data_IF_162437159757
#
_entry.id   IF_162437159757
#
_cell.length_a   1.000
_cell.length_b   1.000
_cell.length_c   1.000
_cell.angle_alpha   90.00
_cell.angle_beta   90.00
_cell.angle_gamma   90.00
#
_symmetry.space_group_name_H-M   'P 1'
#
loop_
_entity.id
_entity.type
_entity.pdbx_description
1 polymer ?
#
# COMPACT_ATOMS: atom_id res chain seq x y z
N UNK A 1 -62.94 -43.02 -10.12
CA UNK A 1 -62.83 -42.92 -11.55
C UNK A 1 -61.37 -42.16 -11.38
N UNK A 2 -60.52 -43.07 -12.30
CA UNK A 2 -60.38 -43.24 -13.33
C UNK A 2 -59.95 -41.58 -14.36
N UNK A 3 -58.69 -40.64 -14.00
CA UNK A 3 -57.78 -40.89 -15.03
C UNK A 3 -58.27 -39.73 -16.09
N UNK A 4 -57.24 -38.95 -16.21
CA UNK A 4 -56.56 -38.55 -17.63
C UNK A 4 -55.44 -37.71 -17.31
N UNK A 5 -54.30 -37.85 -18.01
CA UNK A 5 -53.08 -37.55 -17.82
C UNK A 5 -53.01 -36.06 -19.48
N UNK A 6 -52.36 -35.45 -19.09
CA UNK A 6 -51.61 -34.82 -20.12
C UNK A 6 -50.46 -33.38 -19.34
N UNK A 7 -49.17 -33.66 -19.20
CA UNK A 7 -48.28 -33.77 -20.59
C UNK A 7 -47.72 -32.83 -20.77
N UNK A 8 -46.68 -31.93 -20.23
CA UNK A 8 -45.38 -31.20 -20.90
C UNK A 8 -44.01 -30.69 -19.64
N UNK A 9 -43.48 -31.36 -19.77
CA UNK A 9 -41.91 -31.51 -19.09
C UNK A 9 -41.54 -30.20 -20.08
N UNK A 10 -41.64 -29.03 -19.12
CA UNK A 10 -40.96 -27.83 -20.24
C UNK A 10 -39.10 -27.66 -18.73
N UNK A 11 -38.44 -28.50 -19.15
CA UNK A 11 -36.90 -28.45 -18.73
C UNK A 11 -36.58 -27.20 -19.25
N UNK A 12 -36.57 -26.11 -17.95
CA UNK A 12 -35.53 -24.86 -17.99
C UNK A 12 -34.41 -25.42 -18.68
N UNK A 13 -34.14 -24.30 -19.49
CA UNK A 13 -32.82 -24.14 -20.52
C UNK A 13 -31.59 -23.84 -19.01
N UNK A 14 -30.86 -25.10 -18.50
CA UNK A 14 -29.71 -24.38 -17.70
C UNK A 14 -28.75 -23.51 -19.04
N UNK A 15 -28.55 -22.15 -18.48
CA UNK A 15 -27.88 -21.18 -18.58
C UNK A 15 -26.60 -21.92 -18.99
N UNK A 16 -25.69 -21.98 -20.26
CA UNK A 16 -24.69 -22.24 -19.92
C UNK A 16 -23.68 -21.49 -19.53
N UNK A 17 -23.50 -22.28 -17.75
CA UNK A 17 -22.37 -21.64 -17.05
C UNK A 17 -20.84 -21.49 -18.11
N UNK A 18 -20.35 -19.85 -17.71
CA UNK A 18 -19.42 -19.84 -19.19
C UNK A 18 -18.19 -20.74 -18.57
N UNK A 19 -17.90 -21.33 -19.64
CA UNK A 19 -16.68 -22.10 -19.87
C UNK A 19 -15.53 -21.16 -19.44
N UNK A 20 -15.27 -21.46 -18.62
CA UNK A 20 -13.46 -20.97 -18.37
C UNK A 20 -13.21 -21.69 -19.35
N UNK A 21 -12.15 -21.69 -20.15
CA UNK A 21 -11.41 -22.05 -20.95
C UNK A 21 -10.28 -22.69 -19.77
N UNK A 22 -10.25 -23.86 -19.80
CA UNK A 22 -9.35 -25.20 -18.89
C UNK A 22 -8.08 -25.12 -19.58
N UNK A 23 -7.51 -24.09 -19.91
CA UNK A 23 -6.30 -24.01 -20.74
C UNK A 23 -5.27 -24.81 -19.35
N UNK A 24 -4.85 -26.12 -20.37
CA UNK A 24 -4.16 -26.96 -19.36
C UNK A 24 -2.62 -25.95 -18.37
N UNK A 25 -2.69 -26.16 -17.48
CA UNK A 25 -1.74 -26.22 -16.36
C UNK A 25 -0.09 -26.03 -16.73
N UNK A 26 0.03 -26.84 -17.48
CA UNK A 26 1.37 -27.73 -18.12
C UNK A 26 1.86 -26.79 -19.32
N UNK A 27 0.56 -26.34 -20.05
CA UNK A 27 0.87 -25.79 -21.14
C UNK A 27 1.00 -24.13 -20.70
N UNK A 28 0.37 -23.45 -19.63
CA UNK A 28 0.34 -22.13 -19.15
C UNK A 28 2.12 -21.84 -18.98
N UNK A 29 2.26 -23.03 -17.93
CA UNK A 29 3.90 -23.36 -17.54
C UNK A 29 4.77 -23.07 -18.41
N UNK A 30 4.59 -24.01 -19.46
CA UNK A 30 5.81 -23.55 -20.99
C UNK A 30 5.73 -21.95 -21.22
N UNK A 31 4.57 -21.34 -21.33
CA UNK A 31 4.44 -20.23 -22.18
C UNK A 31 4.83 -19.06 -20.92
N UNK A 32 4.63 -19.62 -20.27
CA UNK A 32 5.53 -18.81 -18.90
C UNK A 32 7.41 -18.81 -19.09
N UNK A 33 7.62 -19.93 -19.00
CA UNK A 33 9.20 -20.29 -19.53
C UNK A 33 9.63 -19.48 -20.74
N UNK A 34 8.88 -19.39 -21.80
CA UNK A 34 9.17 -19.54 -22.61
C UNK A 34 9.20 -17.63 -22.80
N UNK A 35 8.50 -17.16 -22.07
CA UNK A 35 8.41 -15.70 -22.15
C UNK A 35 9.58 -15.32 -21.23
N UNK A 36 9.72 -15.95 -19.99
CA UNK A 36 10.91 -15.84 -19.33
C UNK A 36 12.62 -15.85 -19.72
N UNK A 37 12.79 -17.44 -20.55
CA UNK A 37 13.66 -17.18 -21.50
C UNK A 37 14.18 -16.13 -22.54
N UNK A 38 13.04 -15.78 -23.20
CA UNK A 38 13.11 -14.65 -23.63
C UNK A 38 13.48 -13.49 -23.20
N UNK A 39 12.88 -13.25 -21.78
CA UNK A 39 13.56 -11.69 -20.84
C UNK A 39 14.97 -11.82 -20.49
N UNK A 40 15.27 -13.28 -20.09
CA UNK A 40 16.34 -13.80 -19.19
C UNK A 40 17.82 -13.34 -20.54
N UNK A 41 17.20 -13.74 -22.16
CA UNK A 41 17.91 -13.54 -22.97
C UNK A 41 18.87 -12.06 -22.68
N UNK A 42 17.93 -10.66 -22.43
CA UNK A 42 18.20 -9.82 -22.74
C UNK A 42 18.75 -9.55 -21.65
N UNK A 43 18.41 -9.92 -20.16
CA UNK A 43 19.01 -9.37 -19.01
C UNK A 43 20.50 -10.32 -18.76
N UNK A 44 20.96 -11.62 -19.50
CA UNK A 44 22.00 -11.76 -19.11
C UNK A 44 23.16 -11.59 -20.67
N UNK A 45 22.84 -11.12 -21.65
CA UNK A 45 23.27 -9.80 -22.82
C UNK A 45 24.10 -9.02 -22.22
N UNK A 46 23.42 -8.09 -21.14
CA UNK A 46 23.54 -6.98 -20.53
C UNK A 46 24.83 -7.22 -19.49
N UNK A 47 24.77 -8.20 -18.72
CA UNK A 47 26.25 -8.54 -18.04
C UNK A 47 27.32 -8.63 -18.33
N UNK A 48 26.69 -9.51 -19.74
CA UNK A 48 28.17 -10.24 -20.49
C UNK A 48 28.90 -8.28 -21.27
N UNK A 49 28.12 -7.33 -21.58
CA UNK A 49 28.51 -6.27 -22.70
C UNK A 49 28.82 -5.19 -21.99
N UNK A 50 28.56 -5.09 -20.00
CA UNK A 50 28.76 -4.42 -19.29
C UNK A 50 30.41 -4.19 -18.85
N UNK A 51 31.34 -5.73 -19.08
CA UNK A 51 32.52 -5.44 -18.62
C UNK A 51 33.34 -4.96 -20.44
N UNK A 52 32.78 -4.17 -22.03
CA UNK A 52 33.34 -3.88 -22.41
C UNK A 52 32.86 -2.77 -22.98
N UNK A 53 32.16 -2.19 -22.54
CA UNK A 53 32.03 -0.27 -22.59
C UNK A 53 30.13 -0.40 -23.00
N UNK A 54 29.24 0.77 -21.99
CA UNK A 54 28.23 1.29 -21.90
C UNK A 54 27.12 -0.27 -21.88
N UNK A 55 27.22 -0.82 -20.96
CA UNK A 55 26.19 -2.32 -20.45
C UNK A 55 25.51 -1.79 -20.08
N UNK A 56 24.19 -0.89 -20.68
CA UNK A 56 23.14 -0.68 -20.54
C UNK A 56 22.20 -1.70 -21.53
N UNK A 57 20.90 -1.27 -21.52
CA UNK A 57 20.09 -2.00 -22.17
C UNK A 57 19.45 -0.99 -23.13
N UNK A 58 19.19 -1.94 -24.34
CA UNK A 58 18.57 -0.63 -25.68
C UNK A 58 17.10 -0.58 -25.00
N UNK A 59 16.56 0.30 -25.46
CA UNK A 59 15.57 0.87 -25.18
C UNK A 59 13.93 -0.05 -25.77
N UNK A 60 14.83 -1.01 -26.80
CA UNK A 60 14.44 -2.06 -27.36
C UNK A 60 14.15 -3.40 -26.71
N UNK A 61 15.45 -3.53 -26.16
CA UNK A 61 15.43 -4.22 -25.23
C UNK A 61 14.66 -4.05 -23.82
N UNK A 62 14.64 -3.42 -23.63
CA UNK A 62 14.05 -2.60 -21.91
C UNK A 62 12.34 -3.30 -22.79
N UNK A 63 11.99 -2.46 -23.33
CA UNK A 63 10.40 -2.78 -24.37
C UNK A 63 10.30 -4.67 -23.95
N UNK A 64 10.97 -5.15 -24.62
CA UNK A 64 11.26 -6.28 -24.47
C UNK A 64 10.86 -7.07 -23.22
N UNK A 65 11.92 -7.29 -22.09
CA UNK A 65 12.01 -7.43 -20.98
C UNK A 65 10.41 -6.86 -20.20
N UNK A 66 10.30 -5.58 -20.43
CA UNK A 66 8.62 -5.21 -19.59
C UNK A 66 7.61 -6.14 -20.45
N UNK A 67 7.51 -6.29 -21.74
CA UNK A 67 6.45 -6.93 -22.30
C UNK A 67 6.63 -8.07 -21.64
N UNK A 68 7.68 -8.77 -21.93
CA UNK A 68 7.56 -10.49 -21.68
C UNK A 68 6.84 -10.79 -19.87
N UNK A 69 7.72 -10.08 -19.08
CA UNK A 69 7.02 -9.82 -17.84
C UNK A 69 5.45 -10.07 -17.25
N UNK A 70 5.05 -8.76 -17.96
CA UNK A 70 3.67 -8.50 -18.12
C UNK A 70 2.52 -9.53 -18.25
N UNK A 71 2.86 -10.41 -19.78
CA UNK A 71 2.74 -11.55 -19.86
C UNK A 71 2.54 -12.82 -18.64
N UNK A 72 3.91 -13.20 -18.12
CA UNK A 72 3.97 -13.69 -17.30
C UNK A 72 3.88 -13.64 -15.97
N UNK A 73 3.49 -12.18 -15.74
CA UNK A 73 2.32 -11.98 -14.40
C UNK A 73 0.86 -11.95 -14.80
N UNK A 74 0.71 -12.05 -15.68
CA UNK A 74 -0.96 -12.16 -16.16
C UNK A 74 -0.85 -13.94 -15.95
N UNK A 75 0.09 -14.50 -16.41
CA UNK A 75 -0.46 -16.42 -16.25
C UNK A 75 -0.19 -16.37 -14.77
N UNK A 76 0.60 -15.91 -14.23
CA UNK A 76 1.15 -16.14 -12.65
C UNK A 76 -0.08 -15.72 -11.96
N UNK A 77 -0.97 -14.31 -12.56
CA UNK A 77 -2.09 -13.68 -11.60
C UNK A 77 -3.34 -14.84 -11.67
N UNK A 78 -3.20 -15.70 -12.73
CA UNK A 78 -4.53 -16.50 -13.23
C UNK A 78 -4.45 -17.56 -12.64
N UNK A 79 -3.35 -18.07 -12.19
CA UNK A 79 -3.46 -19.34 -12.06
C UNK A 79 -3.80 -20.07 -10.47
N UNK A 80 -4.71 -20.84 -10.30
CA UNK A 80 -5.07 -21.55 -9.60
C UNK A 80 -4.52 -22.57 -8.56
N UNK A 81 -4.75 -22.55 -7.52
CA UNK A 81 -3.95 -23.47 -6.16
C UNK A 81 -3.91 -25.07 -6.88
N UNK A 82 -2.67 -25.95 -6.43
CA UNK A 82 -2.75 -26.94 -6.70
C UNK A 82 -3.36 -28.11 -4.92
N UNK A 83 -4.58 -27.79 -5.13
CA UNK A 83 -5.05 -28.00 -3.71
C UNK A 83 -4.76 -28.04 -2.55
N UNK A 84 -4.27 -26.12 -2.53
CA UNK A 84 -4.07 -25.92 -1.19
C UNK A 84 -2.38 -25.74 -1.56
N UNK A 85 -1.59 -26.41 -2.20
CA UNK A 85 -0.05 -26.19 -3.06
C UNK A 85 0.17 -24.94 -4.00
N UNK A 86 1.65 -24.66 -4.20
CA UNK A 86 1.73 -23.76 -5.14
C UNK A 86 1.53 -24.55 -6.84
N UNK A 87 0.83 -23.36 -7.50
CA UNK A 87 0.85 -24.13 -8.69
C UNK A 87 1.98 -24.06 -9.13
N UNK A 88 1.91 -24.68 -10.72
CA UNK A 88 3.12 -24.97 -11.56
C UNK A 88 3.93 -23.53 -11.90
N UNK A 89 3.25 -22.28 -12.02
CA UNK A 89 3.89 -21.20 -12.48
C UNK A 89 4.57 -20.98 -10.84
N UNK A 90 3.82 -20.28 -9.93
CA UNK A 90 4.20 -20.21 -9.13
C UNK A 90 5.47 -20.82 -8.28
N UNK A 91 5.58 -22.25 -8.35
CA UNK A 91 6.41 -23.14 -8.01
C UNK A 91 7.63 -22.74 -9.07
N UNK A 92 7.41 -22.31 -10.34
CA UNK A 92 8.36 -21.94 -10.82
C UNK A 92 9.27 -20.84 -10.79
N UNK A 93 8.62 -19.64 -10.25
CA UNK A 93 8.76 -18.57 -9.54
C UNK A 93 9.74 -18.43 -8.49
N UNK A 94 8.96 -19.28 -7.60
CA UNK A 94 9.90 -19.75 -6.62
C UNK A 94 10.99 -20.30 -6.52
N UNK A 95 11.67 -20.91 -7.84
CA UNK A 95 13.01 -21.58 -7.47
C UNK A 95 13.53 -20.93 -8.56
N UNK A 96 13.04 -20.43 -9.52
CA UNK A 96 14.08 -19.22 -10.63
C UNK A 96 14.71 -17.73 -10.02
N UNK A 97 14.30 -17.30 -8.86
CA UNK A 97 15.01 -15.92 -8.31
C UNK A 97 14.85 -15.05 -9.43
N UNK A 98 13.60 -15.51 -10.42
CA UNK A 98 13.05 -14.84 -11.34
C UNK A 98 12.80 -12.75 -10.93
N UNK A 99 12.57 -12.90 -10.09
CA UNK A 99 11.97 -11.41 -9.23
C UNK A 99 13.50 -10.75 -8.69
N UNK A 100 14.25 -11.58 -8.41
CA UNK A 100 15.42 -9.92 -7.70
C UNK A 100 16.35 -10.39 -8.84
N UNK A 101 16.35 -11.47 -10.32
CA UNK A 101 17.38 -11.37 -11.31
C UNK A 101 16.89 -10.09 -11.97
N UNK A 102 15.21 -9.86 -11.95
CA UNK A 102 14.14 -8.79 -12.55
C UNK A 102 14.64 -7.17 -11.91
N UNK A 103 14.89 -6.94 -9.96
CA UNK A 103 15.03 -6.41 -9.59
C UNK A 103 16.74 -6.01 -9.91
N UNK A 104 17.41 -6.33 -10.00
CA UNK A 104 18.70 -6.38 -9.93
C UNK A 104 18.96 -5.95 -11.52
N UNK A 105 18.64 -6.55 -12.42
CA UNK A 105 18.76 -6.14 -14.01
C UNK A 105 18.09 -4.29 -14.24
N UNK A 106 16.93 -4.06 -13.49
CA UNK A 106 16.28 -2.79 -13.21
C UNK A 106 17.34 -2.06 -12.79
N UNK A 107 18.46 -2.24 -11.66
CA UNK A 107 18.67 -1.06 -11.04
C UNK A 107 20.20 -0.73 -11.69
N UNK A 108 21.01 -1.59 -12.82
CA UNK A 108 21.79 -1.60 -13.83
C UNK A 108 21.11 -0.35 -14.45
N UNK A 109 20.14 -0.40 -14.73
CA UNK A 109 19.53 0.40 -15.98
C UNK A 109 19.17 1.88 -15.57
N UNK A 110 19.95 3.04 -14.74
CA UNK A 110 19.98 4.05 -14.12
C UNK A 110 19.00 5.32 -15.30
N UNK A 111 19.60 5.51 -16.48
CA UNK A 111 18.82 5.98 -17.27
C UNK A 111 17.06 6.18 -17.32
N UNK A 112 16.98 4.79 -17.26
CA UNK A 112 15.59 4.84 -17.44
C UNK A 112 14.66 4.06 -16.10
N UNK A 113 15.41 4.24 -14.92
CA UNK A 113 15.32 3.56 -13.64
C UNK A 113 13.76 3.95 -12.92
N UNK A 114 13.70 5.01 -13.69
CA UNK A 114 12.52 5.68 -12.68
C UNK A 114 11.43 4.88 -13.57
N UNK A 115 11.16 4.90 -15.32
CA UNK A 115 10.19 4.19 -15.85
C UNK A 115 10.18 2.85 -15.12
N UNK A 116 11.34 1.88 -15.10
CA UNK A 116 11.53 0.63 -14.82
C UNK A 116 10.93 0.50 -13.43
N UNK A 117 10.99 1.33 -12.06
CA UNK A 117 10.76 1.23 -10.82
C UNK A 117 8.98 1.72 -10.50
N UNK A 118 8.59 2.38 -11.36
CA UNK A 118 7.01 2.28 -11.70
C UNK A 118 6.46 1.00 -12.42
N UNK A 119 6.86 0.70 -13.60
CA UNK A 119 6.59 -1.01 -13.63
C UNK A 119 6.63 -1.95 -12.76
N UNK A 120 8.08 -1.96 -12.10
CA UNK A 120 8.22 -2.99 -10.97
C UNK A 120 7.02 -2.54 -9.45
N UNK A 121 6.88 -1.39 -9.57
CA UNK A 121 5.81 -1.26 -8.31
C UNK A 121 4.47 -1.95 -9.14
N UNK A 122 4.15 -1.49 -10.31
CA UNK A 122 2.69 -2.08 -10.75
C UNK A 122 2.59 -3.41 -10.94
N UNK A 123 3.64 -4.16 -11.29
CA UNK A 123 3.66 -5.39 -11.28
C UNK A 123 3.51 -5.82 -9.97
N UNK A 124 4.47 -5.91 -9.01
CA UNK A 124 4.28 -5.84 -7.35
C UNK A 124 2.71 -6.08 -6.98
N UNK A 125 1.76 -4.53 -7.13
CA UNK A 125 0.37 -4.48 -6.89
C UNK A 125 -0.51 -5.57 -7.75
N UNK A 126 0.00 -5.84 -9.09
CA UNK A 126 -0.90 -6.78 -9.70
C UNK A 126 -0.58 -8.07 -9.16
N UNK A 127 0.45 -8.81 -8.52
CA UNK A 127 0.72 -9.62 -8.14
C UNK A 127 0.04 -10.14 -6.66
N UNK A 128 0.36 -9.33 -6.28
CA UNK A 128 -0.71 -8.84 -4.26
C UNK A 128 -1.89 -8.99 -4.44
N UNK A 129 -3.07 -8.30 -5.43
CA UNK A 129 -3.92 -7.47 -5.71
C UNK A 129 -4.88 -8.44 -6.06
N UNK A 130 -4.61 -9.14 -7.25
CA UNK A 130 -5.00 -10.18 -8.39
C UNK A 130 -4.88 -11.63 -7.94
N UNK A 131 -3.37 -11.84 -7.42
CA UNK A 131 -3.52 -13.28 -7.35
C UNK A 131 -4.23 -13.78 -6.79
N UNK A 132 -4.70 -15.42 -7.16
CA UNK A 132 -5.54 -16.38 -6.20
C UNK A 132 -4.70 -16.67 -5.42
N UNK A 133 -3.80 -16.82 -5.27
CA UNK A 133 -2.60 -17.90 -4.52
C UNK A 133 -2.27 -16.77 -3.33
N UNK A 134 -1.70 -17.74 -2.29
CA UNK A 134 -0.80 -16.55 -1.13
C UNK A 134 0.50 -16.55 -1.74
N UNK A 135 1.00 -15.65 -2.72
CA UNK A 135 2.65 -14.85 -2.75
C UNK A 135 3.18 -14.69 -1.54
N UNK A 136 2.49 -13.82 -1.32
CA UNK A 136 3.40 -12.86 0.32
C UNK A 136 3.55 -13.83 1.95
N UNK A 137 3.63 -15.48 1.50
CA UNK A 137 4.08 -16.12 2.34
C UNK A 137 5.73 -16.56 2.02
N UNK A 138 5.73 -16.39 0.49
CA UNK A 138 7.64 -16.65 0.20
C UNK A 138 8.27 -15.73 0.11
N UNK A 139 9.60 -16.17 0.73
CA UNK A 139 11.22 -15.20 0.76
C UNK A 139 11.40 -14.56 -0.55
N UNK A 140 10.98 -15.35 -1.70
CA UNK A 140 11.69 -15.02 -2.70
C UNK A 140 10.21 -13.84 -3.59
N UNK A 141 9.50 -13.41 -2.85
CA UNK A 141 8.83 -12.67 -3.59
C UNK A 141 8.76 -11.70 -2.41
N UNK A 142 8.76 -11.64 -0.93
CA UNK A 142 9.03 -10.64 -0.12
C UNK A 142 9.98 -10.00 -0.49
N UNK A 143 11.49 -10.54 -0.38
CA UNK A 143 12.13 -9.59 -0.62
C UNK A 143 12.83 -9.07 -1.58
N UNK A 144 12.55 -9.57 -2.56
CA UNK A 144 12.85 -8.19 -4.24
C UNK A 144 12.04 -7.22 -3.87
N UNK A 145 10.76 -7.54 -3.17
CA UNK A 145 9.49 -6.95 -2.84
C UNK A 145 10.02 -5.29 -2.18
N UNK A 146 10.62 -6.04 -0.99
CA UNK A 146 11.26 -4.77 0.05
C UNK A 146 12.13 -4.62 -0.18
N UNK A 147 13.32 -5.02 -1.22
CA UNK A 147 14.05 -3.94 -1.53
C UNK A 147 13.62 -2.81 -2.88
N UNK A 148 12.73 -2.93 -3.48
CA UNK A 148 12.28 -1.73 -4.63
C UNK A 148 11.74 -0.89 -3.17
N UNK A 149 10.85 -1.25 -1.94
CA UNK A 149 9.88 -0.43 -1.67
C UNK A 149 11.08 1.06 -0.98
N UNK A 150 12.34 0.48 -0.57
CA UNK A 150 13.57 0.84 0.07
C UNK A 150 14.04 1.83 -1.17
N UNK A 151 14.50 1.02 -2.03
CA UNK A 151 15.03 1.69 -3.65
C UNK A 151 14.34 3.05 -3.66
N UNK A 152 13.20 2.79 -3.29
CA UNK A 152 11.66 3.80 -3.98
C UNK A 152 11.92 5.34 -3.06
N UNK A 153 12.09 4.63 -2.07
CA UNK A 153 11.61 6.06 -0.58
C UNK A 153 12.51 6.25 -0.63
N UNK A 154 14.12 5.80 -0.91
CA UNK A 154 15.29 6.81 -1.08
C UNK A 154 15.67 7.59 -1.87
N UNK A 155 15.02 7.16 -3.37
CA UNK A 155 15.37 7.94 -4.22
C UNK A 155 14.56 9.85 -4.57
N UNK A 156 15.36 10.34 -5.34
CA UNK A 156 14.93 11.82 -4.79
C UNK A 156 14.00 11.98 -6.28
N UNK A 157 13.54 11.02 -6.93
CA UNK A 157 12.64 11.35 -7.53
C UNK A 157 11.12 10.87 -7.28
N UNK A 158 11.32 10.35 -6.04
CA UNK A 158 9.78 9.60 -5.14
C UNK A 158 9.10 10.87 -5.10
N UNK A 159 9.26 12.05 -5.15
CA UNK A 159 8.34 13.71 -5.32
C UNK A 159 7.66 13.80 -6.57
N UNK A 160 7.86 12.73 -7.60
CA UNK A 160 6.70 12.55 -8.86
C UNK A 160 5.90 11.63 -8.34
N UNK A 161 4.67 12.45 -8.50
CA UNK A 161 3.25 12.10 -7.57
C UNK A 161 2.81 10.25 -8.29
N UNK A 162 3.13 10.38 -9.01
CA UNK A 162 2.55 9.06 -9.77
C UNK A 162 3.37 7.57 -9.18
N UNK A 163 4.85 8.11 -9.24
CA UNK A 163 5.71 7.31 -8.20
C UNK A 163 5.31 6.82 -6.50
N UNK A 164 4.97 8.22 -6.29
CA UNK A 164 4.42 8.15 -5.02
C UNK A 164 3.19 7.45 -4.84
N UNK A 165 2.25 8.08 -5.26
CA UNK A 165 1.20 7.28 -5.45
C UNK A 165 1.04 5.77 -5.43
N UNK A 166 2.14 5.31 -6.52
CA UNK A 166 1.96 4.03 -6.44
C UNK A 166 2.58 3.19 -5.00
N UNK A 167 3.81 3.33 -5.14
CA UNK A 167 4.83 3.34 -3.85
C UNK A 167 3.84 3.02 -2.54
N UNK A 168 2.74 3.98 -2.34
CA UNK A 168 1.71 4.01 -1.20
C UNK A 168 0.36 2.81 -1.22
N UNK A 169 0.58 2.80 -2.93
CA UNK A 169 -0.86 2.13 -3.06
C UNK A 169 -0.26 0.66 -2.96
N UNK A 170 1.08 -0.01 -3.32
CA UNK A 170 1.93 -1.27 -2.67
C UNK A 170 2.04 -1.08 -1.62
N UNK A 171 2.19 -0.58 -0.54
CA UNK A 171 2.23 -0.85 0.58
C UNK A 171 1.21 -0.32 1.39
N UNK A 172 0.11 0.00 0.88
CA UNK A 172 -1.07 0.21 1.48
C UNK A 172 -2.32 -1.59 1.33
N UNK A 173 -1.71 -2.07 -0.04
CA UNK A 173 -2.15 -3.83 -0.31
C UNK A 173 -1.39 -4.60 0.43
N UNK A 174 -0.25 -4.33 0.94
CA UNK A 174 0.62 -5.19 1.56
C UNK A 174 0.11 -5.23 3.06
N UNK A 175 -0.35 -3.92 3.81
CA UNK A 175 -1.27 -4.07 4.88
C UNK A 175 -2.62 -4.50 4.91
N UNK A 176 -3.70 -4.77 3.88
CA UNK A 176 -4.69 -5.24 4.04
C UNK A 176 -4.38 -7.05 3.79
N UNK A 177 -3.47 -7.53 3.09
CA UNK A 177 -2.69 -8.82 3.29
C UNK A 177 -2.63 -9.73 4.63
N UNK A 178 -1.61 -7.94 4.92
CA UNK A 178 -0.87 -9.14 6.24
C UNK A 178 -2.17 -8.71 7.68
N UNK A 179 -2.93 -8.12 7.42
CA UNK A 179 -4.26 -7.79 8.39
C UNK A 179 -5.41 -8.81 8.11
N UNK A 180 -5.53 -9.90 6.99
CA UNK A 180 -6.35 -10.43 6.52
C UNK A 180 -5.82 -12.46 6.96
N UNK A 181 -4.33 -12.32 6.93
CA UNK A 181 -3.82 -12.97 7.09
C UNK A 181 -2.36 -13.74 7.71
N UNK A 182 -2.52 -14.31 8.75
CA UNK A 182 -1.17 -14.58 9.88
C UNK A 182 -0.36 -15.21 9.09
N UNK A 183 -0.53 -15.98 8.82
CA UNK A 183 0.89 -16.74 7.97
C UNK A 183 1.79 -15.47 6.82
N UNK A 184 0.70 -14.98 6.14
CA UNK A 184 1.77 -13.28 5.58
C UNK A 184 2.18 -12.89 6.09
N UNK A 185 1.54 -12.02 7.60
CA UNK A 185 2.50 -11.87 9.30
C UNK A 185 3.70 -12.20 9.55
N UNK A 186 3.37 -13.54 9.56
CA UNK A 186 4.13 -14.50 10.21
C UNK A 186 5.90 -14.39 9.22
N UNK A 187 5.25 -14.83 7.90
CA UNK A 187 6.73 -14.49 6.72
C UNK A 187 7.17 -13.04 6.57
N UNK A 188 6.19 -11.34 6.78
CA UNK A 188 7.11 -10.41 6.68
C UNK A 188 7.96 -10.42 8.23
N UNK A 189 7.53 -11.19 9.35
CA UNK A 189 8.15 -11.05 10.32
C UNK A 189 9.77 -12.16 10.64
N UNK A 190 10.03 -12.97 10.21
CA UNK A 190 10.83 -14.13 9.71
C UNK A 190 11.99 -13.76 8.44
N UNK A 191 11.52 -12.54 7.93
CA UNK A 191 12.10 -11.90 6.83
C UNK A 191 13.14 -10.89 7.31
N UNK A 192 14.61 -11.27 7.44
CA UNK A 192 15.75 -9.92 7.59
C UNK A 192 15.61 -9.14 6.43
N UNK A 193 15.90 -7.53 6.57
CA UNK A 193 16.58 -6.77 5.52
C UNK A 193 17.99 -6.70 6.35
N UNK A 194 18.73 -5.88 5.44
CA UNK A 194 19.65 -4.99 5.61
C UNK A 194 19.52 -3.65 6.41
N UNK A 195 18.07 -3.17 6.52
CA UNK A 195 17.29 -1.78 7.34
C UNK A 195 16.60 -2.41 8.22
N UNK A 196 17.45 -3.56 8.82
CA UNK A 196 16.35 -3.89 10.50
C UNK A 196 15.95 -4.84 10.19
N UNK A 197 14.40 -5.42 10.88
CA UNK A 197 13.45 -6.21 10.63
C UNK A 197 12.64 -6.32 9.50
N UNK A 198 12.19 -6.66 8.59
CA UNK A 198 11.36 -6.61 7.99
C UNK A 198 9.80 -6.18 8.03
N UNK A 199 9.55 -6.91 9.63
CA UNK A 199 8.30 -6.54 10.30
C UNK A 199 8.10 -4.88 10.58
N UNK A 200 9.23 -3.91 10.54
CA UNK A 200 8.37 -2.99 10.49
C UNK A 200 8.69 -1.70 9.41
N UNK A 201 9.31 -2.34 8.63
CA UNK A 201 9.40 -1.12 7.54
C UNK A 201 8.90 -1.07 6.61
N UNK A 202 7.36 -1.89 6.54
CA UNK A 202 6.57 -1.11 5.83
C UNK A 202 5.20 -0.10 6.44
N UNK A 203 5.89 -0.11 7.75
CA UNK A 203 5.22 0.59 9.22
C UNK A 203 5.60 2.15 8.66
N UNK A 204 7.55 2.42 8.64
CA UNK A 204 7.95 3.43 8.96
C UNK A 204 8.15 3.70 7.29
N UNK A 205 7.57 3.32 6.08
CA UNK A 205 7.83 4.08 5.06
C UNK A 205 5.90 4.56 5.20
N UNK A 206 5.38 4.62 5.92
CA UNK A 206 4.06 4.74 5.75
C UNK A 206 3.87 6.50 6.57
N UNK A 207 4.72 6.62 7.69
CA UNK A 207 4.92 7.65 8.63
C UNK A 207 5.13 9.12 7.57
N UNK A 208 6.04 9.16 6.87
CA UNK A 208 6.02 10.49 5.72
C UNK A 208 4.34 10.78 5.62
N UNK A 209 3.37 9.90 4.90
CA UNK A 209 2.53 10.54 3.98
C UNK A 209 1.39 10.83 5.24
N UNK A 210 0.87 10.55 6.55
CA UNK A 210 0.21 10.50 7.34
C UNK A 210 -0.70 12.19 7.72
N UNK A 211 0.36 12.80 7.43
CA UNK A 211 -0.31 14.52 7.02
C UNK A 211 -0.43 14.71 5.72
N UNK A 212 -0.44 13.79 4.80
CA UNK A 212 -0.33 14.52 3.00
C UNK A 212 -1.74 14.56 2.98
N UNK A 213 -2.44 15.48 2.15
CA UNK A 213 -3.36 15.52 1.91
C UNK A 213 -3.70 14.58 0.61
N UNK A 214 -5.02 14.44 -0.15
CA UNK A 214 -5.40 13.73 -0.79
C UNK A 214 -5.43 11.79 -1.00
N UNK A 215 -5.57 11.47 -2.26
CA UNK A 215 -5.33 10.14 -2.19
C UNK A 215 -4.66 8.47 -1.75
N UNK A 216 -2.99 9.56 -1.87
CA UNK A 216 -1.85 9.29 -1.09
C UNK A 216 -2.18 9.60 0.49
N UNK A 217 -2.07 10.35 1.31
CA UNK A 217 -2.30 10.87 3.08
C UNK A 217 -3.47 9.47 3.19
N UNK A 218 -4.67 9.61 2.40
CA UNK A 218 -5.65 9.04 2.84
C UNK A 218 -5.33 7.62 2.54
N UNK A 219 -5.01 6.78 1.94
CA UNK A 219 -4.52 5.27 1.85
C UNK A 219 -3.18 5.13 2.86
N UNK A 220 -2.20 6.06 2.87
CA UNK A 220 -1.19 5.91 4.34
C UNK A 220 -2.08 5.82 5.58
N UNK A 221 -3.04 6.83 5.92
CA UNK A 221 -3.73 6.68 7.04
C UNK A 221 -4.44 5.34 7.12
N UNK A 222 -5.30 4.76 5.87
CA UNK A 222 -6.17 3.59 6.41
C UNK A 222 -5.31 2.45 6.46
N UNK A 223 -3.61 2.31 5.74
CA UNK A 223 -2.69 1.35 6.07
C UNK A 223 -2.11 1.41 7.45
N UNK A 224 -2.28 2.55 7.98
CA UNK A 224 -1.80 2.76 9.59
C UNK A 224 -2.46 2.04 10.09
N UNK A 225 -4.23 2.34 10.17
CA UNK A 225 -5.14 2.10 11.44
C UNK A 225 -5.19 0.17 10.62
N UNK A 226 -4.89 -0.37 9.70
CA UNK A 226 -4.86 -1.52 9.53
C UNK A 226 -3.82 -2.14 10.62
N UNK A 227 -2.35 -2.02 10.63
CA UNK A 227 -1.58 -2.28 11.22
C UNK A 227 -1.64 -1.63 13.05
N UNK A 228 -2.35 -0.42 13.20
CA UNK A 228 -2.82 0.01 14.27
C UNK A 228 -3.82 -1.23 15.24
N UNK A 229 -4.92 -1.37 14.37
CA UNK A 229 -5.11 -2.83 14.35
C UNK A 229 -4.91 -4.47 14.71
N UNK A 230 -3.75 -4.26 14.19
CA UNK A 230 -2.91 -5.83 14.12
C UNK A 230 -1.87 -5.79 15.69
N UNK A 231 -1.89 -4.46 15.73
CA UNK A 231 -1.25 -3.93 17.07
C UNK A 231 -1.67 -4.72 18.82
N UNK A 232 -3.07 -4.11 18.03
CA UNK A 232 -4.07 -4.73 19.62
C UNK A 232 -3.93 -5.80 19.53
N UNK A 233 -4.15 -6.77 18.85
CA UNK A 233 -4.48 -8.22 18.43
C UNK A 233 -2.69 -8.64 18.81
N UNK A 234 -1.63 -8.14 18.11
CA UNK A 234 -0.06 -8.62 18.76
C UNK A 234 0.87 -7.86 19.48
N UNK A 235 0.66 -7.81 20.80
CA UNK A 235 1.26 -7.11 21.90
C UNK A 235 2.79 -6.87 21.35
N UNK A 236 3.56 -7.44 20.69
CA UNK A 236 5.34 -7.03 20.24
C UNK A 236 5.28 -6.10 19.30
N UNK A 237 3.96 -5.87 18.31
CA UNK A 237 3.87 -5.19 17.32
C UNK A 237 3.72 -3.67 18.13
N UNK A 238 2.58 -3.69 19.37
CA UNK A 238 2.42 -2.77 19.92
C UNK A 238 3.57 -1.85 20.75
N UNK A 239 4.58 -2.97 21.54
CA UNK A 239 5.45 -2.18 22.31
C UNK A 239 6.21 -1.97 21.21
N UNK A 240 6.81 -2.54 19.70
CA UNK A 240 7.65 -1.98 19.26
C UNK A 240 6.94 0.17 18.70
N UNK A 241 6.22 -0.43 18.38
CA UNK A 241 5.43 1.44 17.96
C UNK A 241 5.36 2.24 18.85
N UNK A 242 5.22 1.53 20.52
CA UNK A 242 5.27 2.14 21.34
C UNK A 242 6.92 3.45 21.74
N UNK A 243 7.99 2.51 21.51
CA UNK A 243 8.78 2.53 22.07
C UNK A 243 9.99 2.55 20.88
N UNK A 244 9.89 1.94 19.87
CA UNK A 244 11.00 2.18 18.86
C UNK A 244 10.29 2.69 17.41
N UNK A 245 9.18 3.91 17.53
CA UNK A 245 8.73 4.43 16.62
C UNK A 245 8.53 6.04 17.12
N UNK A 246 8.70 7.04 16.38
CA UNK A 246 8.53 8.15 16.44
C UNK A 246 6.78 8.72 15.88
N UNK A 247 6.32 7.35 15.75
CA UNK A 247 4.57 7.62 15.42
C UNK A 247 3.90 8.66 16.00
N UNK A 248 3.96 8.35 17.63
CA UNK A 248 3.14 9.15 18.08
C UNK A 248 3.62 10.62 18.12
N UNK A 249 4.78 10.72 18.45
CA UNK A 249 5.43 11.99 18.40
C UNK A 249 5.26 12.93 17.26
N UNK A 250 5.28 12.47 16.03
CA UNK A 250 5.49 13.11 14.22
C UNK A 250 3.69 13.52 14.54
N UNK A 251 2.73 12.10 15.12
CA UNK A 251 1.66 12.80 14.69
C UNK A 251 0.94 14.10 15.75
N UNK A 252 1.47 13.90 17.00
CA UNK A 252 0.81 15.23 17.48
C UNK A 252 1.60 16.57 17.23
N UNK A 253 2.85 16.52 16.79
CA UNK A 253 3.41 17.43 16.41
C UNK A 253 2.30 17.80 14.74
N UNK A 254 2.65 17.21 14.39
CA UNK A 254 1.81 17.65 13.27
C UNK A 254 0.16 17.95 12.99
N UNK A 255 -0.22 17.92 14.43
CA UNK A 255 -1.41 18.16 14.61
C UNK A 255 -1.60 19.82 15.05
N UNK A 256 -0.57 19.93 15.47
CA UNK A 256 -0.33 21.48 16.05
C UNK A 256 0.27 22.29 14.90
N UNK A 257 1.38 21.53 14.11
CA UNK A 257 1.35 22.49 12.65
C UNK A 257 0.21 22.66 11.98
N UNK A 258 -0.73 21.59 11.37
CA UNK A 258 -1.71 21.99 10.99
C UNK A 258 -2.59 22.80 11.44
N UNK A 259 -2.63 22.75 12.74
CA UNK A 259 -3.88 23.69 13.67
C UNK A 259 -3.20 24.99 12.95
N UNK A 260 -1.81 25.08 13.40
CA UNK A 260 -1.15 26.87 12.91
C UNK A 260 -1.21 27.23 11.63
N UNK A 261 -1.39 26.50 10.32
CA UNK A 261 -1.76 26.94 8.84
C UNK A 261 -3.50 27.11 9.05
N UNK A 262 -4.36 26.94 9.91
CA UNK A 262 -5.68 26.95 9.71
C UNK A 262 -5.99 28.85 9.80
N UNK A 263 -6.68 29.19 8.68
CA UNK A 263 -7.15 30.78 8.43
C UNK A 263 -7.21 30.85 9.60
N UNK A 264 -7.38 32.24 10.02
CA UNK A 264 -7.54 32.77 11.37
C UNK A 264 -9.15 33.49 11.57
N UNK A 265 -9.52 33.36 10.30
CA UNK A 265 -10.73 33.97 10.23
C UNK A 265 -11.62 32.96 9.35
N UNK A 266 -12.50 32.68 9.63
CA UNK A 266 -13.70 31.55 8.41
C UNK A 266 -15.15 32.92 8.40
N UNK A 267 -14.86 33.07 7.18
CA UNK A 267 -15.72 34.27 6.39
C UNK A 267 -16.97 33.40 5.98
N UNK A 268 -17.86 33.55 7.02
CA UNK A 268 -19.52 32.86 6.76
C UNK A 268 -19.65 32.67 5.54
N UNK A 269 -20.50 32.08 4.98
CA UNK A 269 -20.79 31.88 3.51
C UNK A 269 -22.27 32.19 3.58
N UNK A 270 -22.85 32.55 4.80
CA UNK A 270 -24.37 32.97 5.17
C UNK A 270 -24.78 33.10 6.74
N UNK A 271 -25.68 34.19 6.94
CA UNK A 271 -26.17 34.48 7.96
C UNK A 271 -26.49 33.20 9.16
N UNK A 272 -26.52 31.93 8.71
CA UNK A 272 -27.58 30.86 8.52
C UNK A 272 -26.34 29.79 9.06
N UNK A 273 -24.59 30.31 8.87
CA UNK A 273 -23.84 29.21 8.86
C UNK A 273 -23.09 29.31 10.76
N UNK A 274 -23.69 27.97 10.57
CA UNK A 274 -23.72 27.49 12.68
C UNK A 274 -22.84 26.31 12.88
N UNK A 275 -22.10 26.00 11.62
CA UNK A 275 -21.21 24.94 11.69
C UNK A 275 -20.31 24.07 10.79
N UNK A 276 -19.36 23.94 10.77
CA UNK A 276 -18.44 23.48 9.51
C UNK A 276 -19.22 22.34 9.10
N UNK A 277 -19.48 22.74 7.61
CA UNK A 277 -19.88 21.47 6.61
C UNK A 277 -19.25 20.86 5.64
N UNK A 278 -19.60 19.81 5.54
CA UNK A 278 -18.31 18.96 4.20
C UNK A 278 -18.32 20.35 3.08
N UNK A 279 -19.08 20.68 2.51
CA UNK A 279 -18.71 21.91 1.68
C UNK A 279 -17.66 22.93 2.25
N UNK A 280 -17.65 22.95 3.37
CA UNK A 280 -16.57 23.93 3.60
C UNK A 280 -14.94 23.50 3.86
N UNK A 281 -15.20 22.40 4.05
CA UNK A 281 -14.30 21.90 4.44
C UNK A 281 -13.07 21.55 2.70
N UNK A 282 -14.32 21.03 1.57
CA UNK A 282 -13.81 20.93 0.57
C UNK A 282 -13.39 22.48 -0.19
N UNK A 283 -14.24 23.68 0.34
CA UNK A 283 -13.42 24.77 -0.12
C UNK A 283 -12.26 25.22 0.35
N UNK A 284 -11.52 24.99 1.89
CA UNK A 284 -10.58 24.82 2.49
C UNK A 284 -9.92 24.11 2.90
N UNK A 285 -8.61 23.54 2.53
CA UNK A 285 -7.90 22.63 2.12
C UNK A 285 -7.37 21.89 3.62
N UNK A 286 -6.71 23.31 4.29
CA UNK A 286 -6.02 23.45 5.20
C UNK A 286 -6.97 23.10 6.23
N UNK A 287 -8.16 23.02 6.28
CA UNK A 287 -9.18 22.95 7.33
C UNK A 287 -9.54 21.06 7.09
N UNK A 288 -9.28 20.43 6.33
CA UNK A 288 -9.59 19.20 5.46
C UNK A 288 -8.07 18.42 5.88
N UNK A 289 -7.17 18.61 5.83
CA UNK A 289 -5.53 18.35 6.24
C UNK A 289 -5.80 18.06 8.10
N UNK A 290 -5.75 19.05 9.08
CA UNK A 290 -6.23 19.61 10.03
C UNK A 290 -7.41 18.16 10.34
N UNK A 291 -8.54 18.22 9.91
CA UNK A 291 -9.58 17.51 10.06
C UNK A 291 -9.40 16.19 9.69
N UNK A 292 -8.80 15.36 8.76
CA UNK A 292 -8.28 13.98 8.75
C UNK A 292 -7.26 13.78 9.55
N UNK A 293 -6.28 14.73 10.07
CA UNK A 293 -5.69 13.91 10.40
C UNK A 293 -5.81 13.97 12.12
N UNK A 294 -6.97 14.74 12.87
CA UNK A 294 -7.53 14.84 13.52
C UNK A 294 -8.26 13.53 13.80
N UNK A 295 -8.95 13.21 13.23
CA UNK A 295 -9.99 12.33 12.97
C UNK A 295 -9.16 10.53 12.37
N UNK A 296 -7.72 10.81 12.12
CA UNK A 296 -7.06 9.56 12.16
C UNK A 296 -6.33 9.62 13.81
N UNK A 297 -5.77 10.54 14.30
CA UNK A 297 -5.39 10.16 15.59
C UNK A 297 -6.52 9.72 16.56
N UNK A 298 -8.09 10.53 16.67
CA UNK A 298 -9.00 9.88 17.27
C UNK A 298 -8.95 8.08 16.86
N UNK A 299 -9.18 7.84 15.31
CA UNK A 299 -9.07 6.39 15.34
C UNK A 299 -8.23 5.27 15.88
N UNK A 300 -6.92 6.05 16.32
CA UNK A 300 -5.96 5.26 16.32
C UNK A 300 -5.99 5.01 17.62
N UNK A 301 -6.41 6.19 17.77
CA UNK A 301 -6.76 6.01 20.18
C UNK A 301 -7.55 5.27 20.50
N UNK A 302 -8.59 5.08 19.32
CA UNK A 302 -9.56 3.47 19.50
C UNK A 302 -9.54 2.35 19.19
N UNK A 303 -8.55 2.37 18.37
CA UNK A 303 -8.52 0.95 17.65
C UNK A 303 -6.77 0.08 18.45
N UNK A 304 -5.97 1.34 18.63
CA UNK A 304 -4.37 0.81 18.84
C UNK A 304 -4.60 0.16 20.38
N UNK A 305 -2.90 -0.42 20.28
CA UNK A 305 -2.53 -1.06 21.50
C UNK A 305 -2.71 0.01 22.74
N UNK A 306 -2.53 -0.54 23.88
CA UNK A 306 -2.83 0.30 24.73
C UNK A 306 -1.54 1.15 25.06
N UNK A 307 -0.52 1.06 25.08
CA UNK A 307 0.80 1.40 25.16
C UNK A 307 1.01 2.71 23.90
N UNK A 308 0.78 2.28 22.86
CA UNK A 308 0.49 3.32 21.65
C UNK A 308 -0.48 4.32 21.55
N UNK A 309 -1.96 3.76 22.32
CA UNK A 309 -2.70 4.82 22.55
C UNK A 309 -2.52 6.04 24.25
N UNK A 310 -1.99 5.36 24.65
CA UNK A 310 -1.90 6.12 26.14
C UNK A 310 -0.51 7.22 25.60
N UNK A 311 0.32 6.67 25.45
CA UNK A 311 1.62 7.74 24.70
C UNK A 311 0.77 8.53 23.67
N UNK A 312 0.11 8.11 22.80
CA UNK A 312 -0.32 9.00 21.40
C UNK A 312 -1.30 10.25 22.15
N UNK A 313 -2.42 9.99 23.39
CA UNK A 313 -3.12 10.59 24.29
C UNK A 313 -2.05 11.47 24.78
N UNK A 314 -1.12 11.24 25.45
CA UNK A 314 -0.15 11.99 26.65
C UNK A 314 0.54 13.20 25.31
N UNK A 315 1.24 12.64 23.80
CA UNK A 315 1.59 13.64 23.61
C UNK A 315 0.44 14.62 23.05
N UNK A 316 -0.45 14.78 22.49
CA UNK A 316 -1.61 15.25 22.16
C UNK A 316 -1.71 16.16 23.18
N UNK A 317 -2.25 15.89 24.07
CA UNK A 317 -2.21 16.42 25.41
C UNK A 317 -0.88 17.86 25.57
N UNK A 318 -0.11 17.35 25.92
CA UNK A 318 0.75 17.90 26.24
C UNK A 318 1.76 18.65 25.44
N UNK A 319 1.44 18.27 24.02
CA UNK A 319 2.32 18.69 22.63
C UNK A 319 0.94 20.13 21.96
N UNK A 320 0.16 19.75 21.74
CA UNK A 320 -1.36 19.98 20.93
C UNK A 320 -2.37 20.86 21.83
N UNK A 321 -3.00 20.09 23.02
CA UNK A 321 -3.95 20.74 23.72
C UNK A 321 -3.71 21.65 24.60
N UNK A 322 -2.67 21.70 25.45
CA UNK A 322 -2.07 22.44 26.79
C UNK A 322 -1.39 23.66 26.03
N UNK A 323 -0.65 23.31 24.96
CA UNK A 323 0.31 24.31 24.82
C UNK A 323 -0.10 25.20 23.34
N UNK A 324 -0.79 24.96 22.18
CA UNK A 324 -1.82 25.01 21.44
C UNK A 324 -3.17 25.75 21.64
N UNK A 325 -4.21 24.90 21.53
CA UNK A 325 -5.36 24.90 21.64
C UNK A 325 -5.65 25.79 22.66
N UNK A 326 -5.07 25.20 24.49
CA UNK A 326 -6.13 26.43 25.63
C UNK A 326 -5.50 27.77 25.58
N UNK A 327 -4.11 28.21 24.75
CA UNK A 327 -4.12 29.49 24.54
C UNK A 327 -4.59 30.31 23.64
N UNK A 328 -5.00 29.22 22.53
CA UNK A 328 -6.05 29.86 21.37
C UNK A 328 -7.75 30.23 21.86
N UNK A 329 -7.81 29.62 22.85
CA UNK A 329 -9.54 29.58 23.35
C UNK A 329 -9.42 30.74 24.44
N UNK A 330 -8.21 30.57 25.09
CA UNK A 330 -8.41 31.73 26.38
C UNK A 330 -7.46 33.56 25.67
N UNK A 331 -7.70 33.33 24.21
CA UNK A 331 -7.22 34.75 23.16
C UNK A 331 -8.79 34.94 22.93
N UNK A 332 -9.44 35.46 23.49
CA UNK A 332 -10.87 36.11 22.96
C UNK A 332 -11.23 37.06 22.06
N UNK A 333 -11.37 36.26 20.86
CA UNK A 333 -12.12 37.34 19.62
C UNK A 333 -13.10 36.50 19.59
N UNK A 334 -14.21 36.96 19.28
CA UNK A 334 -15.69 36.22 18.86
C UNK A 334 -15.58 35.42 18.10
N UNK A 335 -14.44 35.74 17.06
CA UNK A 335 -14.10 35.09 15.21
C UNK A 335 -13.61 33.72 15.60
N UNK A 336 -13.03 33.58 16.52
CA UNK A 336 -11.98 32.31 16.95
C UNK A 336 -12.68 31.06 17.73
N UNK A 337 -13.83 31.87 18.66
CA UNK A 337 -14.57 30.95 19.78
C UNK A 337 -15.30 30.38 17.97
N UNK A 338 -15.64 30.89 17.81
CA UNK A 338 -17.28 30.60 16.71
C UNK A 338 -16.40 29.22 15.65
N UNK A 339 -15.08 29.88 15.31
CA UNK A 339 -14.17 28.53 14.87
C UNK A 339 -14.33 27.38 15.18
N UNK A 340 -13.69 27.31 16.33
CA UNK A 340 -13.27 26.11 17.31
C UNK A 340 -14.48 25.46 17.82
N UNK A 341 -15.77 25.77 17.89
CA UNK A 341 -17.00 25.29 17.79
C UNK A 341 -17.31 24.54 17.06
N UNK A 342 -17.30 25.35 15.93
CA UNK A 342 -17.86 24.38 14.19
C UNK A 342 -17.12 23.55 13.94
N UNK A 343 -15.19 23.43 14.09
CA UNK A 343 -14.53 22.16 13.72
C UNK A 343 -15.10 21.15 14.90
N UNK A 344 -15.50 21.52 15.94
CA UNK A 344 -16.29 20.57 16.95
C UNK A 344 -14.95 19.85 18.09
N UNK A 345 -14.07 20.85 18.20
CA UNK A 345 -13.00 20.50 19.32
C UNK A 345 -13.15 20.85 21.03
#
# INVERSE_FOLDING_TARGET
MSWFKRGSDRKSPESPAPAHADTDPNTCLEVFQNHWKQALAVISCQDKKSSLSNGRATPDGVATVLSNLEHMVTLLVNEDDDGGLPGPILKCVLSTELLESFCDWCALNVPVHEKLRLQQLRLFELIISQSKQLLLVHKPVIKPLLKLLIAVSDSQEINNGELEFKLVLVLHQICICISQQSLILESFFSTDTDHGPARFLIFSLLIPYIHREGPVGQRARDALLLIMTLSARHPHIGQYIANNSDFCPVLATGLSGLYSSLPRRLTPPSDDWHAITREDCIRIPDLQMFLNSLQFSNAVIQVAHPLVRDQLIHFIYSGFLVPVLAPALHQVSEDHVTFLFAVGL
#
